data_IF_267437027606
#
_entry.id   IF_267437027606
#
_cell.length_a   1.000
_cell.length_b   1.000
_cell.length_c   1.000
_cell.angle_alpha   90.00
_cell.angle_beta   90.00
_cell.angle_gamma   90.00
#
_symmetry.space_group_name_H-M   'P 1'
#
loop_
_entity.id
_entity.type
_entity.pdbx_description
1 polymer ?
#
# COMPACT_ATOMS: atom_id res chain seq x y z
N UNK A 1 -8.31 -24.77 60.48
CA UNK A 1 -8.07 -23.63 59.34
C UNK A 1 -6.99 -24.04 58.34
N UNK A 2 -8.15 -24.40 56.83
CA UNK A 2 -7.30 -24.98 56.05
C UNK A 2 -7.14 -23.20 54.97
N UNK A 3 -6.00 -22.87 54.92
CA UNK A 3 -5.63 -21.91 53.57
C UNK A 3 -5.82 -22.52 52.38
N UNK A 4 -7.03 -22.02 51.96
CA UNK A 4 -6.76 -22.59 50.34
C UNK A 4 -6.18 -21.32 49.52
N UNK A 5 -5.11 -22.11 48.87
CA UNK A 5 -4.20 -21.45 48.06
C UNK A 5 -5.21 -21.07 46.57
N UNK A 6 -5.54 -20.05 46.37
CA UNK A 6 -6.25 -19.50 45.57
C UNK A 6 -5.10 -19.91 44.06
N UNK A 7 -5.11 -21.06 42.73
CA UNK A 7 -4.95 -20.77 41.89
C UNK A 7 -5.23 -19.67 41.04
N UNK A 8 -4.17 -18.73 40.77
CA UNK A 8 -4.16 -17.39 39.53
C UNK A 8 -4.19 -18.73 38.43
N UNK A 9 -5.33 -17.88 37.43
CA UNK A 9 -5.71 -18.32 35.84
C UNK A 9 -4.07 -18.24 35.45
N UNK A 10 -4.04 -19.48 35.05
CA UNK A 10 -2.75 -19.29 34.14
C UNK A 10 -2.90 -18.38 32.88
N UNK A 11 -2.11 -17.21 32.81
CA UNK A 11 -2.41 -15.88 32.21
C UNK A 11 -1.28 -16.75 30.66
N UNK A 12 -2.10 -17.07 29.92
CA UNK A 12 -1.00 -17.78 28.56
C UNK A 12 -0.33 -16.35 28.08
N UNK A 13 0.85 -16.59 28.08
CA UNK A 13 1.15 -15.11 27.49
C UNK A 13 1.31 -15.33 25.74
N UNK A 14 0.19 -14.52 25.31
CA UNK A 14 0.19 -14.32 24.14
C UNK A 14 1.54 -14.31 23.12
N UNK A 15 2.15 -14.37 23.33
CA UNK A 15 3.79 -14.64 22.45
C UNK A 15 4.04 -15.84 21.91
N UNK A 16 3.69 -16.85 22.50
CA UNK A 16 3.38 -18.07 22.57
C UNK A 16 2.49 -18.95 21.64
N UNK A 17 1.51 -17.94 21.21
CA UNK A 17 0.23 -17.80 20.26
C UNK A 17 0.89 -18.03 18.85
N UNK A 18 2.02 -18.03 18.49
CA UNK A 18 2.98 -17.99 17.23
C UNK A 18 2.91 -19.25 17.13
N UNK A 19 3.25 -20.01 17.86
CA UNK A 19 4.35 -21.47 17.83
C UNK A 19 2.69 -22.48 17.26
N UNK A 20 1.57 -22.21 17.39
CA UNK A 20 0.27 -22.78 17.11
C UNK A 20 0.03 -22.89 15.64
N UNK A 21 0.13 -21.41 14.99
CA UNK A 21 0.18 -21.21 13.85
C UNK A 21 0.67 -22.35 12.24
N UNK A 22 -0.03 -22.92 11.56
CA UNK A 22 0.26 -23.89 10.27
C UNK A 22 0.66 -23.51 9.57
N UNK A 23 0.51 -22.19 9.04
CA UNK A 23 0.28 -21.72 7.75
C UNK A 23 1.15 -20.27 7.80
N UNK A 24 1.84 -19.52 6.59
CA UNK A 24 1.89 -18.09 6.90
C UNK A 24 0.97 -16.84 7.12
N UNK A 25 0.28 -17.35 6.10
CA UNK A 25 -1.19 -16.26 6.33
C UNK A 25 -1.37 -16.40 7.85
N UNK A 26 -1.73 -17.72 8.23
CA UNK A 26 -2.33 -17.81 9.76
C UNK A 26 -1.36 -17.33 10.84
N UNK A 27 -0.08 -17.12 10.42
CA UNK A 27 0.63 -16.77 11.47
C UNK A 27 0.98 -14.99 10.99
N UNK A 28 0.37 -14.72 10.10
CA UNK A 28 1.24 -13.07 9.87
C UNK A 28 -0.44 -12.29 10.05
N UNK A 29 -1.52 -12.93 10.43
CA UNK A 29 -3.15 -12.38 11.31
C UNK A 29 -2.50 -11.71 12.25
N UNK A 30 -1.33 -12.06 13.07
CA UNK A 30 -0.78 -11.86 14.54
C UNK A 30 -0.09 -10.58 13.88
N UNK A 31 0.11 -9.58 14.05
CA UNK A 31 1.28 -8.60 13.99
C UNK A 31 2.70 -8.58 14.62
N UNK A 32 2.59 -9.86 16.04
CA UNK A 32 3.42 -9.97 16.51
C UNK A 32 4.11 -11.02 16.30
N UNK A 33 3.55 -11.48 15.55
CA UNK A 33 4.47 -13.13 15.07
C UNK A 33 5.23 -13.12 13.63
N UNK A 34 6.29 -13.87 13.54
CA UNK A 34 6.88 -13.81 12.13
C UNK A 34 6.78 -15.14 11.86
N UNK A 35 7.64 -15.33 10.14
CA UNK A 35 6.91 -16.73 9.72
C UNK A 35 8.31 -16.95 9.15
N UNK A 36 9.00 -18.25 9.52
CA UNK A 36 9.84 -18.87 8.67
C UNK A 36 10.09 -19.52 7.27
N UNK A 37 9.97 -19.11 6.21
CA UNK A 37 10.03 -19.61 5.25
C UNK A 37 10.75 -21.33 4.58
N UNK A 38 12.15 -21.43 5.46
CA UNK A 38 12.84 -22.49 4.85
C UNK A 38 12.05 -23.74 6.59
N UNK A 39 11.91 -23.48 7.14
CA UNK A 39 10.90 -24.93 8.56
C UNK A 39 9.65 -24.39 8.81
N UNK A 40 8.96 -23.62 7.78
CA UNK A 40 7.55 -23.50 7.27
C UNK A 40 7.26 -23.63 8.93
N UNK A 41 7.42 -22.44 10.06
CA UNK A 41 7.19 -22.26 11.47
C UNK A 41 7.15 -20.79 11.67
N UNK A 42 5.98 -20.92 12.60
CA UNK A 42 5.47 -19.21 13.07
C UNK A 42 6.28 -19.15 14.19
N UNK A 43 6.71 -18.34 14.81
CA UNK A 43 7.45 -17.96 15.65
C UNK A 43 7.39 -16.42 16.43
N UNK A 44 7.56 -15.91 17.47
CA UNK A 44 7.75 -14.26 18.40
C UNK A 44 9.43 -14.28 17.86
N UNK A 45 9.68 -12.94 17.63
CA UNK A 45 11.31 -12.58 17.61
C UNK A 45 10.93 -12.15 19.20
N UNK A 46 10.28 -11.54 19.95
CA UNK A 46 10.28 -11.14 20.94
C UNK A 46 10.78 -12.02 22.30
N UNK A 47 10.87 -13.42 22.55
CA UNK A 47 11.05 -14.15 22.52
C UNK A 47 12.36 -14.71 22.69
N UNK A 48 12.75 -14.53 23.67
CA UNK A 48 14.72 -14.81 23.85
C UNK A 48 15.33 -16.21 23.14
N UNK A 49 14.11 -17.26 23.33
CA UNK A 49 14.37 -18.58 22.45
C UNK A 49 14.59 -18.54 20.84
N UNK A 50 13.63 -17.62 20.49
CA UNK A 50 13.75 -17.40 19.09
C UNK A 50 14.48 -15.86 18.36
N UNK A 51 15.07 -14.95 19.15
CA UNK A 51 15.67 -13.27 19.19
C UNK A 51 16.34 -13.89 17.66
N UNK A 52 17.05 -15.11 17.39
CA UNK A 52 18.07 -15.60 16.62
C UNK A 52 17.77 -16.07 15.24
N UNK A 53 16.36 -16.55 15.67
CA UNK A 53 15.31 -17.58 14.65
C UNK A 53 15.49 -17.34 13.63
N UNK A 54 16.13 -18.10 12.68
CA UNK A 54 15.35 -18.26 11.13
C UNK A 54 15.82 -16.58 10.23
N UNK A 55 16.69 -15.67 10.85
CA UNK A 55 17.28 -14.42 10.25
C UNK A 55 16.81 -14.61 8.54
N UNK A 56 17.49 -15.23 7.64
CA UNK A 56 17.36 -14.77 6.45
C UNK A 56 16.18 -15.15 5.38
N UNK A 57 15.27 -15.78 6.57
CA UNK A 57 14.33 -16.89 5.69
C UNK A 57 12.87 -16.31 6.14
N UNK A 58 12.76 -15.37 7.05
CA UNK A 58 11.64 -14.44 8.03
C UNK A 58 11.12 -13.58 7.24
N UNK A 59 9.79 -14.04 7.09
CA UNK A 59 8.64 -12.85 6.83
C UNK A 59 8.24 -12.64 7.94
N UNK A 60 8.02 -10.99 8.03
CA UNK A 60 7.50 -10.02 9.01
C UNK A 60 5.98 -9.77 8.13
N UNK A 61 5.40 -9.43 9.26
CA UNK A 61 4.01 -8.62 9.25
C UNK A 61 4.35 -7.55 8.39
N UNK A 62 3.54 -6.89 7.82
CA UNK A 62 3.77 -5.53 7.42
C UNK A 62 2.47 -5.29 7.29
N UNK A 63 2.49 -3.85 7.73
CA UNK A 63 0.84 -2.70 7.65
C UNK A 63 0.58 -1.53 6.38
N UNK A 64 0.00 -2.28 5.42
CA UNK A 64 -0.15 -1.47 4.09
C UNK A 64 -1.28 -1.19 4.33
N UNK A 65 -2.26 -0.54 5.38
CA UNK A 65 -3.29 -0.02 5.90
C UNK A 65 -4.34 -0.91 5.34
N UNK A 66 -3.87 -2.06 5.08
CA UNK A 66 -5.20 -2.41 4.63
C UNK A 66 -5.80 -3.86 5.88
N UNK A 67 -6.67 -4.75 6.01
CA UNK A 67 -6.74 -5.76 6.55
C UNK A 67 -6.11 -6.39 7.42
N UNK A 68 -5.75 -7.42 8.82
CA UNK A 68 -5.49 -8.22 9.16
C UNK A 68 -4.76 -9.70 7.85
N UNK A 69 -6.02 -9.99 7.54
CA UNK A 69 -5.86 -10.88 6.71
C UNK A 69 -5.36 -10.60 4.97
N UNK A 70 -5.58 -9.35 4.78
CA UNK A 70 -4.99 -9.02 3.72
C UNK A 70 -3.48 -8.45 3.43
N UNK A 71 -3.05 -8.03 5.15
CA UNK A 71 -1.42 -7.79 4.87
C UNK A 71 -0.87 -9.14 4.87
N UNK A 72 -1.30 -10.47 5.87
CA UNK A 72 -0.36 -11.40 5.82
C UNK A 72 -0.59 -11.97 3.80
N UNK A 73 -1.93 -12.09 3.64
CA UNK A 73 -1.96 -12.63 2.24
C UNK A 73 -0.88 -12.05 1.48
N UNK A 74 -0.71 -11.14 1.30
CA UNK A 74 0.63 -10.07 0.84
C UNK A 74 1.79 -10.27 1.06
N UNK A 75 2.11 -10.50 2.43
CA UNK A 75 3.44 -10.92 2.76
C UNK A 75 3.83 -11.96 2.54
N UNK A 76 2.71 -13.12 2.22
CA UNK A 76 3.62 -14.81 2.48
C UNK A 76 3.40 -15.02 1.01
N UNK A 77 3.17 -14.23 -0.08
CA UNK A 77 3.02 -14.32 -1.14
C UNK A 77 1.68 -15.78 -1.79
N UNK A 78 0.76 -14.93 -1.10
CA UNK A 78 -0.57 -15.21 -1.91
C UNK A 78 -1.24 -14.63 -3.12
N UNK A 79 -1.56 -15.34 -4.08
CA UNK A 79 -1.88 -14.70 -5.60
C UNK A 79 -2.88 -13.69 -5.27
N UNK A 80 -1.90 -12.74 -5.38
CA UNK A 80 -3.35 -11.49 -5.27
C UNK A 80 -3.59 -10.71 -7.40
N UNK A 81 -3.79 -10.68 -6.98
CA UNK A 81 -4.31 -10.30 -8.72
C UNK A 81 -3.72 -9.12 -9.04
N UNK A 82 -3.15 -8.57 -9.86
CA UNK A 82 -2.33 -6.90 -10.11
C UNK A 82 -3.44 -6.41 -10.43
N UNK A 83 -4.06 -5.84 -9.85
CA UNK A 83 -5.34 -4.64 -10.08
C UNK A 83 -4.85 -2.72 -9.72
N UNK A 84 -3.38 -2.84 -10.44
CA UNK A 84 -2.83 -1.81 -10.04
C UNK A 84 -2.98 -0.73 -11.58
N UNK A 85 -3.66 -1.10 -12.72
CA UNK A 85 -3.65 -0.79 -14.19
C UNK A 85 -5.09 0.07 -14.16
N UNK A 86 -5.34 1.15 -14.54
CA UNK A 86 -6.48 2.01 -14.80
C UNK A 86 -7.17 0.80 -15.86
N UNK A 87 -8.54 1.25 -15.94
CA UNK A 87 -8.92 -0.29 -17.24
C UNK A 87 -9.38 0.55 -18.41
N UNK A 88 -8.96 2.34 -18.10
CA UNK A 88 -9.95 2.90 -19.15
C UNK A 88 -8.51 3.92 -19.77
N UNK A 89 -7.39 3.94 -19.52
CA UNK A 89 -6.56 5.18 -19.56
C UNK A 89 -5.29 5.76 -19.47
N UNK A 90 -4.69 4.30 -19.01
CA UNK A 90 -3.11 4.47 -19.46
C UNK A 90 -2.79 3.07 -19.03
N UNK A 91 -1.62 2.87 -20.05
CA UNK A 91 -0.60 1.71 -19.32
C UNK A 91 0.47 1.65 -18.47
N UNK A 92 0.41 2.76 -17.37
CA UNK A 92 1.48 3.10 -16.40
C UNK A 92 0.38 2.35 -14.81
N UNK A 93 1.04 1.76 -13.89
CA UNK A 93 1.39 0.76 -13.04
C UNK A 93 0.83 2.13 -12.04
N UNK A 94 -0.26 2.41 -11.24
CA UNK A 94 -0.94 3.62 -10.83
C UNK A 94 -0.74 5.08 -11.09
N UNK A 95 -1.36 4.95 -12.46
CA UNK A 95 -1.22 6.62 -13.11
C UNK A 95 0.33 6.70 -13.24
N UNK A 96 1.14 6.56 -13.05
CA UNK A 96 2.92 6.78 -12.64
C UNK A 96 2.70 7.57 -11.04
N UNK A 97 1.98 7.44 -10.07
CA UNK A 97 1.91 8.61 -9.26
C UNK A 97 1.89 7.46 -7.80
N UNK A 98 2.05 6.12 -7.78
CA UNK A 98 2.22 5.38 -6.77
C UNK A 98 2.51 4.06 -6.96
N UNK A 99 2.84 3.55 -6.02
CA UNK A 99 3.47 1.85 -6.32
C UNK A 99 2.07 0.89 -6.16
N UNK A 100 2.44 0.16 -6.94
CA UNK A 100 1.64 -1.52 -6.92
C UNK A 100 2.02 -2.09 -5.57
N UNK A 101 1.28 -2.26 -4.50
CA UNK A 101 1.33 -3.19 -3.32
C UNK A 101 0.46 -3.76 -2.98
N UNK A 102 0.64 -5.43 -3.47
CA UNK A 102 -0.53 -6.55 -3.45
C UNK A 102 -1.46 -6.11 -3.95
N UNK A 103 -1.25 -5.77 -5.59
CA UNK A 103 -2.78 -5.59 -6.59
C UNK A 103 -3.38 -4.06 -5.88
N UNK A 104 -2.89 -3.27 -4.93
CA UNK A 104 -3.76 -2.35 -4.53
C UNK A 104 -2.44 -0.85 -5.40
N UNK A 105 -2.79 0.00 -5.50
CA UNK A 105 -2.18 1.22 -5.53
C UNK A 105 -1.81 2.16 -4.24
N UNK A 106 -0.79 2.46 -3.40
CA UNK A 106 -0.58 3.02 -3.00
C UNK A 106 -0.26 4.04 -3.51
N UNK A 107 -0.85 5.54 -2.96
CA UNK A 107 -0.36 6.66 -3.96
C UNK A 107 0.82 7.30 -3.12
N UNK A 108 1.79 8.13 -3.84
CA UNK A 108 3.38 9.03 -3.53
C UNK A 108 2.73 9.88 -2.85
N UNK A 109 2.60 9.67 -0.68
CA UNK A 109 2.61 10.66 0.04
C UNK A 109 3.50 11.82 0.05
N UNK A 110 4.32 11.86 -0.77
CA UNK A 110 5.67 12.54 -0.81
C UNK A 110 4.91 14.42 -1.38
N UNK A 111 4.71 15.24 -0.37
CA UNK A 111 4.45 16.45 -0.54
C UNK A 111 5.32 16.97 -1.99
N UNK A 112 4.56 17.38 -3.05
CA UNK A 112 5.04 18.21 -3.99
C UNK A 112 5.95 19.27 -3.44
N UNK A 113 7.09 19.39 -3.80
CA UNK A 113 8.00 20.55 -3.17
C UNK A 113 7.43 22.07 -3.97
N UNK A 114 6.85 22.27 -4.63
CA UNK A 114 6.38 23.72 -5.20
C UNK A 114 4.75 23.79 -4.55
N UNK A 115 4.16 22.65 -4.32
CA UNK A 115 2.43 22.47 -4.24
C UNK A 115 2.83 21.21 -2.63
N UNK A 116 3.26 21.52 -1.65
CA UNK A 116 3.04 20.92 -0.30
C UNK A 116 2.14 20.82 0.06
N UNK A 117 0.76 20.81 -0.21
CA UNK A 117 -0.77 20.49 -0.01
C UNK A 117 -1.36 19.63 -1.32
N UNK A 118 -0.30 19.54 -2.13
CA UNK A 118 -1.28 18.59 -3.16
C UNK A 118 -0.89 16.87 -2.47
N UNK A 119 -2.07 16.52 -2.64
CA UNK A 119 -2.78 15.01 -2.36
C UNK A 119 -3.36 14.50 -3.69
N UNK A 120 -3.09 13.35 -3.78
CA UNK A 120 -3.02 12.46 -4.63
C UNK A 120 -4.01 11.22 -3.97
N UNK A 121 -5.08 10.97 -4.61
CA UNK A 121 -6.23 10.02 -4.49
C UNK A 121 -6.74 9.47 -5.69
N UNK A 122 -7.36 8.22 -5.26
CA UNK A 122 -7.94 7.37 -6.40
C UNK A 122 -7.45 5.95 -6.24
N UNK A 123 -8.28 4.99 -6.49
CA UNK A 123 -8.06 3.47 -6.77
C UNK A 123 -6.67 3.39 -7.56
N UNK A 124 -6.39 3.82 -8.33
CA UNK A 124 -5.21 4.41 -8.93
C UNK A 124 -4.50 5.20 -9.14
N UNK A 125 -4.58 6.28 -8.45
CA UNK A 125 -3.82 7.47 -7.76
C UNK A 125 -4.02 8.69 -9.10
N UNK A 126 -5.27 8.57 -9.72
CA UNK A 126 -5.28 9.02 -10.85
C UNK A 126 -6.17 10.57 -10.51
N UNK A 127 -6.36 10.68 -9.38
CA UNK A 127 -6.51 12.36 -8.77
C UNK A 127 -5.88 12.96 -8.31
N UNK A 128 -6.26 14.29 -7.80
CA UNK A 128 -5.25 15.40 -7.44
C UNK A 128 -5.88 16.22 -7.08
N UNK A 129 -5.98 17.09 -6.34
CA UNK A 129 -6.60 18.47 -5.53
C UNK A 129 -5.74 19.68 -6.01
N UNK A 130 -4.69 19.71 -6.90
CA UNK A 130 -4.04 20.51 -7.45
C UNK A 130 -4.46 20.84 -9.17
N UNK A 131 -4.46 19.91 -9.75
CA UNK A 131 -4.06 19.82 -11.26
C UNK A 131 -5.49 19.86 -12.15
N UNK A 132 -5.83 21.22 -12.15
CA UNK A 132 -6.73 22.19 -12.35
C UNK A 132 -6.77 23.05 -13.01
N UNK A 133 -7.19 23.62 -14.17
CA UNK A 133 -6.48 24.91 -14.93
C UNK A 133 -8.26 25.28 -15.11
N UNK A 134 -8.14 26.78 -14.68
CA UNK A 134 -9.21 27.78 -14.98
C UNK A 134 -10.44 28.01 -13.81
N UNK A 135 -11.36 29.24 -14.10
CA UNK A 135 -12.30 29.55 -12.84
C UNK A 135 -13.27 28.49 -12.29
N UNK A 136 -12.99 27.45 -12.68
CA UNK A 136 -13.80 26.53 -12.00
C UNK A 136 -13.28 25.28 -11.16
N UNK A 137 -11.41 25.49 -10.89
CA UNK A 137 -11.21 24.81 -9.89
C UNK A 137 -11.77 25.80 -8.42
N UNK A 138 -12.72 24.90 -7.85
CA UNK A 138 -12.97 25.43 -6.68
C UNK A 138 -13.45 24.33 -6.11
N UNK A 139 -13.63 23.22 -6.36
CA UNK A 139 -13.79 21.89 -5.41
C UNK A 139 -13.09 20.75 -6.55
N UNK A 140 -11.93 20.13 -5.46
CA UNK A 140 -11.62 18.82 -6.39
C UNK A 140 -11.74 17.70 -5.55
N UNK A 141 -11.38 16.80 -5.79
CA UNK A 141 -10.07 15.76 -6.54
C UNK A 141 -10.20 15.65 -8.09
N UNK A 142 -9.20 16.42 -9.11
CA UNK A 142 -9.52 16.18 -10.10
C UNK A 142 -8.63 15.43 -10.68
N UNK A 143 -9.25 15.12 -11.72
CA UNK A 143 -8.41 13.68 -12.78
C UNK A 143 -7.26 14.27 -13.80
N UNK A 144 -6.37 13.43 -13.62
CA UNK A 144 -5.48 13.08 -15.17
C UNK A 144 -5.91 13.79 -16.67
N UNK A 145 -6.84 13.32 -16.68
CA UNK A 145 -7.47 13.05 -18.15
C UNK A 145 -7.90 14.60 -18.56
N UNK A 146 -7.71 16.13 -17.76
CA UNK A 146 -8.21 17.16 -18.13
C UNK A 146 -6.62 17.44 -18.08
N UNK A 147 -5.83 17.28 -17.97
CA UNK A 147 -4.66 18.07 -18.07
C UNK A 147 -4.17 17.82 -20.06
N UNK A 148 -4.18 16.61 -20.08
CA UNK A 148 -3.80 15.95 -21.21
C UNK A 148 -4.65 16.59 -22.56
N UNK A 149 -5.69 16.70 -22.39
CA UNK A 149 -6.89 17.54 -23.14
C UNK A 149 -6.00 19.20 -23.50
N UNK A 150 -5.70 20.18 -22.39
CA UNK A 150 -5.24 20.95 -22.33
C UNK A 150 -3.65 21.19 -23.64
N UNK A 151 -2.98 20.43 -23.18
CA UNK A 151 -1.55 20.14 -24.00
C UNK A 151 -1.85 19.99 -25.47
N UNK A 152 -2.65 19.11 -25.66
CA UNK A 152 -2.75 19.13 -27.15
C UNK A 152 -3.35 19.98 -28.37
N UNK A 153 -4.50 20.85 -26.97
CA UNK A 153 -5.29 22.11 -28.06
C UNK A 153 -4.01 23.31 -27.91
N UNK A 154 -2.67 23.17 -26.86
CA UNK A 154 -1.93 24.24 -27.61
C UNK A 154 -0.82 23.97 -28.49
N UNK A 155 -0.69 22.96 -29.00
CA UNK A 155 0.57 22.49 -29.79
C UNK A 155 -0.10 23.03 -31.31
N UNK A 156 -1.14 22.69 -31.21
CA UNK A 156 -2.22 23.10 -33.33
C UNK A 156 -2.32 24.77 -33.12
N UNK A 157 -2.19 25.61 -32.33
CA UNK A 157 -2.22 26.89 -32.60
C UNK A 157 -0.94 27.72 -32.67
N UNK A 158 0.20 27.15 -33.60
CA UNK A 158 1.36 27.80 -33.55
C UNK A 158 1.86 27.67 -35.43
N UNK A 159 0.93 27.06 -35.96
CA UNK A 159 1.05 27.28 -37.27
C UNK A 159 0.26 27.36 -38.49
N UNK A 160 -0.10 29.13 -38.09
CA UNK A 160 -1.02 29.88 -39.74
C UNK A 160 -0.55 31.31 -38.96
N UNK A 161 0.73 31.25 -39.49
CA UNK A 161 0.74 33.02 -40.06
C UNK A 161 2.28 33.45 -41.16
N UNK A 162 1.64 32.85 -42.46
CA UNK A 162 2.73 33.63 -42.99
C UNK A 162 2.46 34.38 -43.98
N UNK A 163 2.39 36.00 -44.49
CA UNK A 163 1.75 36.89 -44.88
C UNK A 163 1.99 37.08 -46.49
N UNK A 164 0.87 37.20 -47.37
CA UNK A 164 0.66 36.99 -48.77
C UNK A 164 0.64 38.46 -49.78
N UNK A 165 1.68 39.05 -50.00
CA UNK A 165 2.44 40.08 -50.42
C UNK A 165 0.94 39.83 -51.78
N UNK A 166 0.66 41.58 -52.14
CA UNK A 166 0.07 42.16 -53.37
C UNK A 166 -0.17 43.53 -53.25
#
# INVERSE_FOLDING_TARGET
MATGKSRDPFVLDERFVCNIKRSCVECLRLSHCSWCETESKCYCKQLPTFQDYCKNATIDYKDYEFSLEENAECSCGGVIKNNCYPPEVTDEVCSGRGNCVCGRCICNPVPDPEHPTKNIVGEYCEFDNFSCDGPHCNEGPYPLSQTKTTEDNLNEAEEVEQPSQA
#
